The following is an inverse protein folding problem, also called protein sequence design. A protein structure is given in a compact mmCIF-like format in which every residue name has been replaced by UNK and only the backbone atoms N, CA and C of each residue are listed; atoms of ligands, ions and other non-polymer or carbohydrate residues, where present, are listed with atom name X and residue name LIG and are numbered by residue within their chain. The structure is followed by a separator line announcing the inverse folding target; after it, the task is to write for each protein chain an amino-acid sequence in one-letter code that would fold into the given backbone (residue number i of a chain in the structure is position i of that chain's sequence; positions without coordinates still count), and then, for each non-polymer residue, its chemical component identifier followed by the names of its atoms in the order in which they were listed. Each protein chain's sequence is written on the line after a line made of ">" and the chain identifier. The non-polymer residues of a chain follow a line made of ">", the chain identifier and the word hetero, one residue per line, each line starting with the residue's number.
data_IF_375233533171
#
_entry.id   IF_375233533171
#
_cell.length_a   1.000
_cell.length_b   1.000
_cell.length_c   1.000
_cell.angle_alpha   90.00
_cell.angle_beta   90.00
_cell.angle_gamma   90.00
#
_symmetry.space_group_name_H-M   'P 1'
#
loop_
_entity.id
_entity.type
_entity.pdbx_description
1 polymer ?
#
# COMPACT_ATOMS: atom_id res chain seq x y z
N UNK A 1 9.19 14.73 14.52
CA UNK A 1 8.43 13.67 14.96
C UNK A 1 9.46 12.08 15.09
N UNK A 2 9.23 11.30 15.52
CA UNK A 2 9.67 9.83 15.77
C UNK A 2 8.71 9.03 15.22
N UNK A 3 8.71 8.17 13.60
CA UNK A 3 7.79 7.01 13.58
C UNK A 3 8.77 5.80 13.70
N UNK A 4 7.69 5.47 15.09
CA UNK A 4 7.92 3.77 15.41
C UNK A 4 7.83 2.90 14.03
N UNK A 5 8.35 1.92 14.03
CA UNK A 5 8.55 1.02 12.60
C UNK A 5 8.30 -0.52 13.69
N UNK A 6 6.89 -0.83 13.04
CA UNK A 6 6.58 -2.20 13.46
C UNK A 6 7.05 -3.08 12.43
N UNK A 7 7.68 -4.48 12.64
CA UNK A 7 7.83 -5.76 11.55
C UNK A 7 7.23 -6.89 11.86
N UNK A 8 6.85 -7.35 10.93
CA UNK A 8 6.22 -8.97 10.73
C UNK A 8 6.99 -10.08 10.25
N UNK A 9 7.42 -11.00 11.06
CA UNK A 9 7.86 -12.17 10.43
C UNK A 9 6.91 -13.43 9.59
N UNK A 10 6.87 -13.08 8.63
CA UNK A 10 5.67 -14.03 7.55
C UNK A 10 6.38 -15.69 7.31
N UNK A 11 7.55 -15.80 7.73
CA UNK A 11 7.92 -17.73 8.31
C UNK A 11 7.26 -18.31 9.39
N UNK A 12 7.04 -17.11 10.88
CA UNK A 12 6.27 -17.10 12.15
C UNK A 12 5.39 -16.82 11.75
N UNK A 13 4.62 -15.91 11.65
CA UNK A 13 2.97 -15.38 11.81
C UNK A 13 2.77 -14.42 10.64
N UNK A 14 0.98 -14.62 10.58
CA UNK A 14 0.93 -13.66 9.30
C UNK A 14 0.38 -11.68 10.07
N UNK A 15 0.00 -12.47 11.66
CA UNK A 15 -0.39 -11.12 12.37
C UNK A 15 1.08 -11.75 13.63
N UNK A 16 1.74 -10.32 13.97
CA UNK A 16 2.45 -10.92 15.24
C UNK A 16 1.78 -10.95 16.38
N UNK A 17 1.88 -12.11 17.45
CA UNK A 17 0.88 -12.37 18.51
C UNK A 17 1.35 -11.85 20.03
N UNK A 18 2.35 -10.80 19.64
CA UNK A 18 3.06 -9.74 20.75
C UNK A 18 2.18 -8.60 20.90
N UNK A 19 2.49 -7.70 19.20
CA UNK A 19 2.24 -6.08 19.04
C UNK A 19 0.86 -6.19 18.59
N UNK A 20 0.15 -7.90 18.12
CA UNK A 20 -0.58 -7.34 16.45
C UNK A 20 -0.48 -6.55 15.47
N UNK A 21 0.78 -6.25 15.31
CA UNK A 21 1.27 -5.53 14.04
C UNK A 21 0.89 -6.45 13.17
N UNK A 22 0.10 -6.51 11.55
CA UNK A 22 0.28 -7.11 10.56
C UNK A 22 0.32 -6.23 9.51
N UNK A 23 0.72 -6.75 8.44
CA UNK A 23 0.64 -5.42 6.57
C UNK A 23 -0.56 -5.81 5.97
N UNK A 24 -1.40 -6.65 6.16
CA UNK A 24 -3.07 -6.81 5.17
C UNK A 24 -3.27 -5.71 4.93
N UNK A 25 -3.42 -4.31 5.55
CA UNK A 25 -3.72 -3.00 4.98
C UNK A 25 -3.35 -2.97 3.88
N UNK A 26 -1.49 -2.67 3.92
CA UNK A 26 -0.97 -2.24 3.17
C UNK A 26 -0.73 -2.46 2.10
N UNK A 27 -0.50 -4.29 2.49
CA UNK A 27 -0.19 -5.52 1.22
C UNK A 27 -1.71 -5.39 0.08
N UNK A 28 -3.38 -5.27 0.67
CA UNK A 28 -4.44 -5.37 0.26
C UNK A 28 -4.45 -3.46 -0.50
N UNK A 29 -3.98 -2.52 0.20
CA UNK A 29 -4.07 -1.65 -0.88
C UNK A 29 -2.43 -1.30 -1.98
N UNK A 30 -2.09 -1.96 -2.09
CA UNK A 30 -0.83 -2.30 -3.22
C UNK A 30 -0.94 -3.28 -4.30
N UNK A 31 -2.19 -4.42 -3.84
CA UNK A 31 -2.63 -4.78 -4.54
C UNK A 31 -4.05 -4.79 -5.38
N UNK A 32 -4.79 -3.89 -4.97
CA UNK A 32 -6.09 -3.58 -5.28
C UNK A 32 -5.85 -1.62 -6.00
N UNK A 33 -4.58 -1.28 -5.72
CA UNK A 33 -5.11 0.17 -6.35
C UNK A 33 -3.59 0.52 -6.88
N UNK A 34 -2.83 -0.27 -7.07
CA UNK A 34 -1.11 0.44 -7.38
C UNK A 34 -1.23 -0.86 -8.47
N UNK A 35 -1.03 -2.05 -8.34
CA UNK A 35 -0.67 -3.54 -9.16
C UNK A 35 -1.84 -3.35 -10.31
N UNK A 36 -3.35 -3.19 -9.81
CA UNK A 36 -4.43 -3.02 -11.38
C UNK A 36 -3.73 -2.00 -11.70
N UNK A 37 -3.48 -0.66 -11.41
CA UNK A 37 -2.93 0.66 -11.82
C UNK A 37 -1.83 0.51 -13.07
N UNK A 38 -0.79 0.13 -12.40
CA UNK A 38 0.45 -0.43 -13.29
C UNK A 38 -0.02 -1.51 -14.19
N UNK A 39 -0.83 -2.50 -14.40
CA UNK A 39 -1.35 -3.87 -14.84
C UNK A 39 -1.79 -2.71 -16.13
N UNK A 40 -2.77 -1.69 -15.56
CA UNK A 40 -4.12 -1.10 -16.82
C UNK A 40 -3.25 -0.47 -17.64
N UNK A 41 -1.93 0.14 -17.36
CA UNK A 41 -0.94 1.19 -18.11
C UNK A 41 0.17 -0.28 -18.76
N UNK A 42 0.04 -1.12 -19.04
CA UNK A 42 1.19 -2.03 -19.18
C UNK A 42 2.67 -1.95 -18.79
N UNK A 43 2.26 -1.58 -17.48
CA UNK A 43 3.65 -2.10 -16.60
C UNK A 43 4.29 -0.55 -16.59
N UNK A 44 4.71 -0.69 -15.79
CA UNK A 44 5.77 1.07 -15.03
C UNK A 44 7.14 0.52 -15.10
N UNK A 45 7.97 1.54 -15.29
CA UNK A 45 9.34 1.76 -15.00
C UNK A 45 9.67 2.15 -13.55
N UNK A 46 10.55 1.49 -12.72
CA UNK A 46 10.59 1.51 -11.53
C UNK A 46 10.57 3.35 -10.69
N UNK A 47 12.07 3.95 -11.77
CA UNK A 47 12.25 4.93 -11.14
C UNK A 47 11.06 5.62 -11.20
N UNK A 48 9.81 5.50 -11.69
CA UNK A 48 8.30 6.54 -11.78
C UNK A 48 7.38 6.06 -10.34
N UNK A 49 7.60 5.11 -9.35
CA UNK A 49 6.93 4.35 -8.93
C UNK A 49 6.45 5.55 -7.77
N UNK A 50 7.30 5.94 -7.32
CA UNK A 50 7.18 7.16 -6.22
C UNK A 50 6.02 7.82 -6.48
N UNK A 51 6.42 8.63 -7.89
CA UNK A 51 5.81 9.46 -8.48
C UNK A 51 3.76 9.22 -8.71
N UNK A 52 3.69 7.69 -8.72
CA UNK A 52 2.56 7.01 -9.13
C UNK A 52 1.64 7.32 -7.53
N UNK A 53 2.54 6.58 -6.61
CA UNK A 53 1.95 6.60 -5.18
C UNK A 53 1.46 7.81 -5.33
N UNK A 54 2.46 9.20 -5.38
CA UNK A 54 1.89 10.01 -4.76
C UNK A 54 0.63 10.55 -5.61
N UNK A 55 0.63 10.30 -7.07
CA UNK A 55 -0.60 10.54 -7.54
C UNK A 55 -1.64 9.83 -7.33
N UNK A 56 -1.72 8.45 -6.73
CA UNK A 56 -2.87 7.81 -5.81
C UNK A 56 -3.37 8.37 -4.50
N UNK A 57 -2.04 9.05 -3.83
CA UNK A 57 -2.50 9.49 -2.32
C UNK A 57 -3.22 10.87 -2.85
N UNK A 58 -2.97 11.91 -3.63
CA UNK A 58 -3.57 13.02 -4.05
C UNK A 58 -5.24 12.73 -4.68
N UNK A 59 -5.04 11.50 -5.27
CA UNK A 59 -6.63 11.27 -5.69
C UNK A 59 -7.33 10.40 -4.86
N UNK A 60 -6.82 10.24 -3.99
CA UNK A 60 -7.74 9.26 -2.78
C UNK A 60 -8.15 10.07 -1.79
N UNK A 61 -7.25 11.29 -1.76
CA UNK A 61 -7.90 12.55 -0.58
C UNK A 61 -8.45 13.93 -0.97
N UNK A 62 -8.00 14.04 -2.67
CA UNK A 62 -9.13 15.21 -3.47
C UNK A 62 -10.12 14.78 -3.83
N UNK A 63 -10.98 13.13 -4.09
CA UNK A 63 -11.22 12.48 -4.67
C UNK A 63 -11.95 11.72 -3.84
N UNK A 64 -12.74 11.32 -2.33
CA UNK A 64 -12.85 10.38 -1.79
C UNK A 64 -13.91 9.44 -2.65
N UNK A 65 -13.18 8.20 -2.84
CA UNK A 65 -14.23 7.35 -3.40
C UNK A 65 -15.47 7.43 -2.60
N UNK A 66 -16.53 7.54 -3.41
CA UNK A 66 -17.65 7.24 -2.99
C UNK A 66 -17.70 5.51 -2.94
N UNK A 67 -18.07 5.21 -2.17
CA UNK A 67 -18.57 3.84 -1.65
C UNK A 67 -19.74 3.99 -2.28
N UNK A 68 -19.96 2.97 -3.50
CA UNK A 68 -21.10 2.90 -3.82
C UNK A 68 -21.74 1.36 -3.39
#
# INVERSE_FOLDING_TARGET
>A
MHYGHSWVNHTLNFVDPVSGTHTNTIEGLWEMHIKRLIKAIHGMSQKYLDGYIDKFKWRSWVFPLQAS
#
